data_IF_642412559575
#
_entry.id   IF_642412559575
#
_cell.length_a   1.000
_cell.length_b   1.000
_cell.length_c   1.000
_cell.angle_alpha   90.00
_cell.angle_beta   90.00
_cell.angle_gamma   90.00
#
_symmetry.space_group_name_H-M   'P 1'
#
loop_
_entity.id
_entity.type
_entity.pdbx_description
1 polymer ?
#
# COMPACT_ATOMS: atom_id res chain seq x y z
N UNK A 1 2.93 -40.30 16.41
CA UNK A 1 3.13 -38.90 15.77
C UNK A 1 2.56 -38.20 16.25
N UNK A 2 4.32 -37.36 16.93
CA UNK A 2 3.95 -36.53 18.01
C UNK A 2 3.93 -35.09 17.72
N UNK A 3 2.74 -34.30 17.90
CA UNK A 3 2.94 -33.07 17.66
C UNK A 3 3.64 -32.29 17.96
N UNK A 4 4.74 -31.71 17.01
CA UNK A 4 5.30 -30.60 16.69
C UNK A 4 5.25 -29.56 17.04
N UNK A 5 4.56 -29.43 18.17
CA UNK A 5 4.37 -27.98 18.84
C UNK A 5 5.27 -27.38 18.67
N UNK A 6 6.30 -26.61 17.55
CA UNK A 6 7.20 -25.92 18.22
C UNK A 6 6.58 -24.69 19.26
N UNK A 7 7.24 -24.54 20.39
CA UNK A 7 7.20 -23.74 21.57
C UNK A 7 8.22 -22.33 20.90
N UNK A 8 7.97 -21.49 20.00
CA UNK A 8 8.60 -20.60 19.45
C UNK A 8 8.79 -19.72 21.50
N UNK A 9 9.90 -20.18 22.02
CA UNK A 9 9.63 -18.96 23.19
C UNK A 9 10.63 -17.65 22.83
N UNK A 10 10.07 -16.83 22.88
CA UNK A 10 10.55 -15.47 22.64
C UNK A 10 11.63 -14.97 23.71
N UNK A 11 12.45 -15.09 22.65
CA UNK A 11 13.58 -14.05 23.88
C UNK A 11 13.49 -12.88 24.35
N UNK A 12 13.95 -12.57 25.20
CA UNK A 12 14.09 -11.12 26.25
C UNK A 12 14.48 -9.69 24.73
N UNK A 13 15.18 -10.47 23.90
CA UNK A 13 15.13 -9.40 22.87
C UNK A 13 14.50 -9.31 21.84
N UNK A 14 13.59 -9.87 21.18
CA UNK A 14 12.44 -10.27 20.58
C UNK A 14 11.53 -9.18 20.88
N UNK A 15 10.96 -9.11 22.29
CA UNK A 15 10.27 -8.45 22.68
C UNK A 15 10.93 -6.88 23.23
N UNK A 16 11.94 -6.59 23.34
CA UNK A 16 12.66 -5.34 22.79
C UNK A 16 11.92 -4.82 21.87
N UNK A 17 12.57 -5.70 20.54
CA UNK A 17 12.86 -4.84 19.01
C UNK A 17 10.96 -4.75 18.97
N UNK A 18 10.37 -5.76 19.42
CA UNK A 18 8.14 -5.63 19.03
C UNK A 18 8.19 -4.28 19.84
N UNK A 19 8.24 -4.11 20.85
CA UNK A 19 7.85 -2.80 21.51
C UNK A 19 8.74 -1.89 20.91
N UNK A 20 10.29 -1.52 20.67
CA UNK A 20 11.09 -0.69 20.20
C UNK A 20 10.12 0.05 18.73
N UNK A 21 9.66 -1.17 17.88
CA UNK A 21 9.19 -1.20 16.70
C UNK A 21 7.86 -0.67 16.76
N UNK A 22 6.99 -0.66 17.73
CA UNK A 22 5.26 -0.65 18.16
C UNK A 22 5.51 1.61 18.50
N UNK A 23 6.80 1.15 19.74
CA UNK A 23 6.72 2.36 20.31
C UNK A 23 6.78 3.99 18.67
N UNK A 24 7.90 3.09 17.76
CA UNK A 24 8.29 3.53 16.98
C UNK A 24 7.41 4.51 16.01
N UNK A 25 6.29 3.39 15.93
CA UNK A 25 5.10 3.65 14.45
C UNK A 25 3.86 4.33 15.42
N UNK A 26 3.88 4.05 16.74
CA UNK A 26 2.90 5.23 17.24
C UNK A 26 4.09 6.77 17.48
N UNK A 27 5.11 6.81 17.54
CA UNK A 27 5.92 8.03 17.83
C UNK A 27 5.39 8.93 16.71
N UNK A 28 6.13 7.70 15.17
CA UNK A 28 5.64 8.69 13.83
C UNK A 28 4.26 8.92 13.73
N UNK A 29 3.35 8.06 14.15
CA UNK A 29 1.86 8.43 13.78
C UNK A 29 1.25 9.83 14.65
N UNK A 30 2.12 10.05 15.91
CA UNK A 30 1.83 11.30 16.41
C UNK A 30 2.28 12.45 15.78
N UNK A 31 3.66 12.22 15.38
CA UNK A 31 4.26 13.33 15.00
C UNK A 31 3.64 13.93 13.61
N UNK A 32 3.58 12.64 12.68
CA UNK A 32 2.49 12.94 11.07
C UNK A 32 1.22 13.59 11.39
N UNK A 33 0.69 12.79 12.45
CA UNK A 33 -0.70 13.60 13.00
C UNK A 33 -0.68 15.17 13.52
N UNK A 34 0.20 15.62 13.86
CA UNK A 34 0.32 17.19 14.58
C UNK A 34 0.80 18.25 13.10
N UNK A 35 1.42 17.54 12.23
CA UNK A 35 2.16 18.32 10.52
C UNK A 35 0.63 18.25 10.20
N UNK A 36 -0.36 17.11 9.90
CA UNK A 36 -1.66 16.58 9.21
C UNK A 36 -2.70 18.12 9.84
N UNK A 37 -3.01 18.22 10.65
CA UNK A 37 -3.72 19.36 11.25
C UNK A 37 -3.97 20.76 10.83
N UNK A 38 -3.13 21.20 9.91
CA UNK A 38 -2.43 22.52 9.15
C UNK A 38 -4.19 22.82 8.37
N UNK A 39 -4.31 22.16 7.51
CA UNK A 39 -5.09 21.88 6.37
C UNK A 39 -5.85 20.77 5.83
N UNK A 40 -6.99 20.76 5.11
CA UNK A 40 -7.44 19.68 4.50
C UNK A 40 -6.03 19.05 3.20
N UNK A 41 -6.12 20.24 2.40
CA UNK A 41 -4.53 19.98 1.65
C UNK A 41 -3.35 19.34 2.24
N UNK A 42 -3.40 20.11 3.60
CA UNK A 42 -2.17 19.88 3.98
C UNK A 42 -2.11 18.01 4.72
N UNK A 43 -3.24 17.37 4.80
CA UNK A 43 -3.83 16.40 4.90
C UNK A 43 -3.76 15.60 3.98
N UNK A 44 -4.15 15.95 2.92
CA UNK A 44 -4.44 14.80 1.44
C UNK A 44 -2.69 15.22 0.48
N UNK A 45 -2.48 16.32 0.60
CA UNK A 45 -1.12 16.39 -0.49
C UNK A 45 0.08 16.54 0.64
N UNK A 46 -0.39 17.04 1.71
CA UNK A 46 1.15 17.46 1.92
C UNK A 46 1.92 18.26 1.85
N UNK A 47 1.14 19.84 1.55
CA UNK A 47 1.62 20.92 0.99
C UNK A 47 2.58 21.03 -0.40
N UNK A 48 2.13 19.41 -1.00
CA UNK A 48 3.35 19.61 -2.54
C UNK A 48 4.70 19.98 -2.07
N UNK A 49 5.05 20.00 -0.81
CA UNK A 49 6.06 20.51 -0.46
C UNK A 49 7.12 18.51 -0.10
N UNK A 50 6.83 17.99 -0.38
CA UNK A 50 7.59 16.51 0.72
C UNK A 50 8.45 16.37 -0.90
N UNK A 51 10.16 15.60 -0.22
CA UNK A 51 10.56 14.93 -1.54
C UNK A 51 10.36 14.21 -2.25
N UNK A 52 10.60 13.92 -3.41
CA UNK A 52 10.09 12.93 -4.11
C UNK A 52 10.50 11.65 -3.24
N UNK A 53 11.18 11.25 -2.78
CA UNK A 53 11.56 9.88 -2.06
C UNK A 53 10.66 9.37 -1.36
N UNK A 54 9.84 10.43 -0.65
CA UNK A 54 8.77 9.98 0.62
C UNK A 54 7.50 9.38 0.21
N UNK A 55 6.99 10.23 -0.90
CA UNK A 55 6.21 9.74 -1.39
C UNK A 55 5.93 8.37 -2.01
N UNK A 56 7.41 8.21 -2.92
CA UNK A 56 7.67 6.90 -3.58
C UNK A 56 7.74 6.09 -2.53
N UNK A 57 8.37 6.03 -1.55
CA UNK A 57 8.56 4.78 -0.48
C UNK A 57 7.12 4.81 -0.11
N UNK A 58 6.42 5.91 0.40
CA UNK A 58 4.92 5.34 0.73
C UNK A 58 4.13 4.24 -0.21
N UNK A 59 4.01 4.95 -1.52
CA UNK A 59 3.44 3.80 -2.56
C UNK A 59 4.36 2.16 -2.45
N UNK A 60 5.28 2.19 -2.18
CA UNK A 60 5.65 0.85 -2.31
C UNK A 60 5.61 0.25 -1.14
N UNK A 61 5.30 0.96 0.18
CA UNK A 61 5.45 0.57 1.09
C UNK A 61 4.03 -0.36 1.70
N UNK A 62 2.76 0.62 1.04
CA UNK A 62 1.28 0.02 0.55
C UNK A 62 0.96 -0.92 -0.22
N UNK A 63 1.75 -1.09 -1.19
CA UNK A 63 1.83 -2.13 -2.19
C UNK A 63 2.38 -3.71 -1.65
N UNK A 64 3.47 -3.34 -0.81
CA UNK A 64 4.61 -4.46 -0.29
C UNK A 64 3.88 -4.76 1.11
N UNK A 65 3.20 -5.56 1.19
CA UNK A 65 2.02 -6.36 2.07
C UNK A 65 3.02 -7.73 2.67
N UNK A 66 2.80 -7.98 4.17
CA UNK A 66 3.22 -9.21 4.56
C UNK A 66 2.66 -10.52 3.42
N UNK A 67 2.22 -10.45 2.96
CA UNK A 67 1.80 -11.73 1.52
C UNK A 67 2.48 -12.04 0.88
N UNK A 68 3.14 -10.99 0.18
CA UNK A 68 3.99 -10.69 -0.60
C UNK A 68 5.36 -11.45 -0.76
N UNK A 69 6.46 -11.42 0.30
CA UNK A 69 7.66 -12.03 0.21
C UNK A 69 6.81 -13.91 1.15
N UNK A 70 5.74 -14.07 1.66
CA UNK A 70 5.38 -15.07 2.03
C UNK A 70 5.60 -15.83 -0.02
N UNK A 71 4.65 -15.08 -0.50
CA UNK A 71 4.19 -15.50 -2.15
C UNK A 71 5.82 -15.92 -3.08
N UNK A 72 6.64 -14.86 -2.88
CA UNK A 72 7.49 -14.82 -3.53
C UNK A 72 8.73 -15.66 -2.76
N UNK A 73 8.61 -16.35 -1.28
CA UNK A 73 9.47 -17.43 -1.08
C UNK A 73 9.22 -18.85 -1.72
N UNK A 74 7.39 -18.43 -1.54
CA UNK A 74 6.57 -20.00 -1.57
C UNK A 74 7.11 -20.20 -3.36
N UNK A 75 7.18 -19.41 -4.28
CA UNK A 75 7.58 -19.62 -5.50
C UNK A 75 9.05 -19.85 -5.70
N UNK A 76 10.06 -19.57 -5.16
CA UNK A 76 11.38 -19.53 -5.51
C UNK A 76 11.43 -21.21 -4.72
N UNK A 77 11.40 -21.41 -3.61
CA UNK A 77 11.11 -22.55 -3.42
C UNK A 77 10.74 -23.98 -4.01
N UNK A 78 9.35 -23.51 -5.05
CA UNK A 78 9.10 -24.37 -6.24
C UNK A 78 9.78 -24.15 -7.71
N UNK A 79 10.12 -23.63 -7.66
CA UNK A 79 10.34 -23.05 -9.05
C UNK A 79 11.83 -22.43 -9.37
N UNK A 80 12.47 -21.78 -8.40
CA UNK A 80 13.73 -21.76 -8.41
C UNK A 80 13.94 -19.71 -9.03
N UNK A 81 15.30 -19.37 -8.83
CA UNK A 81 15.16 -18.39 -9.77
C UNK A 81 14.74 -17.55 -10.65
N UNK A 82 13.97 -18.71 -11.82
CA UNK A 82 12.86 -18.32 -12.59
C UNK A 82 11.67 -17.41 -11.95
N UNK A 83 11.44 -17.96 -10.69
CA UNK A 83 10.01 -17.42 -10.53
C UNK A 83 9.92 -15.69 -9.93
N UNK A 84 11.40 -15.12 -9.88
CA UNK A 84 11.47 -13.80 -9.64
C UNK A 84 10.99 -13.21 -10.92
N UNK A 85 10.44 -13.98 -12.33
CA UNK A 85 9.81 -13.12 -13.06
C UNK A 85 8.58 -12.96 -12.57
N UNK A 86 8.05 -13.11 -11.82
CA UNK A 86 6.43 -13.06 -11.58
C UNK A 86 6.49 -11.32 -10.94
N UNK A 87 6.88 -11.72 -9.96
CA UNK A 87 7.08 -9.93 -9.01
C UNK A 87 7.43 -9.11 -9.99
N UNK A 88 8.34 -9.02 -11.46
CA UNK A 88 9.06 -8.37 -11.97
C UNK A 88 7.79 -7.39 -12.71
N UNK A 89 6.19 -8.19 -12.69
CA UNK A 89 5.07 -6.97 -12.95
C UNK A 89 4.65 -5.91 -12.38
N UNK A 90 5.20 -6.12 -11.34
CA UNK A 90 5.38 -4.86 -10.08
C UNK A 90 6.11 -3.73 -10.74
N UNK A 91 7.02 -3.99 -11.67
CA UNK A 91 8.06 -2.75 -12.52
C UNK A 91 6.91 -1.99 -13.51
N UNK A 92 6.44 -3.10 -13.71
CA UNK A 92 5.26 -2.12 -15.31
C UNK A 92 4.22 -1.43 -14.47
N UNK A 93 4.09 -1.79 -13.32
CA UNK A 93 2.69 -0.78 -12.80
C UNK A 93 3.82 0.53 -12.00
N UNK A 94 4.92 0.45 -11.91
CA UNK A 94 5.71 1.63 -11.82
C UNK A 94 5.64 2.54 -12.57
N UNK A 95 5.63 1.61 -14.11
CA UNK A 95 6.60 2.61 -15.45
C UNK A 95 4.70 3.36 -15.79
N UNK A 96 3.52 2.76 -15.63
CA UNK A 96 2.21 3.21 -15.97
C UNK A 96 1.69 4.40 -14.74
N UNK A 97 2.50 4.12 -13.98
CA UNK A 97 2.41 5.43 -12.48
C UNK A 97 3.22 6.54 -12.92
N UNK A 98 4.38 6.31 -13.80
CA UNK A 98 5.25 7.26 -14.44
C UNK A 98 4.34 8.51 -15.73
N UNK A 99 3.87 7.47 -16.06
CA UNK A 99 3.31 8.02 -17.12
C UNK A 99 2.00 8.61 -17.20
N UNK A 100 1.28 7.88 -15.80
CA UNK A 100 -0.09 8.38 -16.04
C UNK A 100 0.14 10.32 -14.89
N UNK A 101 1.03 9.95 -14.10
CA UNK A 101 1.60 11.25 -13.35
C UNK A 101 1.54 12.70 -13.71
N UNK A 102 2.05 13.10 -15.08
CA UNK A 102 1.39 13.84 -16.10
C UNK A 102 0.49 14.40 -16.28
N UNK A 103 -1.07 13.38 -16.28
CA UNK A 103 -2.16 13.88 -16.57
C UNK A 103 -2.26 13.97 -15.11
N UNK A 104 -2.29 13.58 -13.81
CA UNK A 104 -3.31 13.80 -12.58
C UNK A 104 -2.86 15.14 -12.07
N UNK A 105 -1.61 15.47 -12.52
CA UNK A 105 -0.79 16.85 -12.21
C UNK A 105 -1.73 17.94 -12.54
N UNK A 106 -1.73 18.06 -13.82
CA UNK A 106 -2.71 18.80 -14.61
C UNK A 106 -4.10 18.61 -14.04
N UNK A 107 -5.08 17.91 -13.82
CA UNK A 107 -6.10 17.81 -13.03
C UNK A 107 -6.73 18.00 -11.85
N UNK A 108 -5.35 18.74 -11.10
CA UNK A 108 -5.62 19.20 -9.67
C UNK A 108 -6.63 18.56 -8.48
N UNK A 109 -7.11 17.32 -8.93
CA UNK A 109 -8.26 16.70 -8.43
C UNK A 109 -7.66 15.95 -7.33
N UNK A 110 -7.96 15.67 -6.28
CA UNK A 110 -7.74 15.42 -4.74
C UNK A 110 -7.84 13.68 -4.47
N UNK A 111 -9.21 13.41 -5.05
CA UNK A 111 -9.13 12.05 -5.50
C UNK A 111 -9.32 11.38 -6.61
N UNK A 112 -9.23 9.73 -6.54
CA UNK A 112 -9.86 9.18 -7.91
C UNK A 112 -10.69 9.33 -8.08
N UNK A 113 -11.91 9.66 -7.27
CA UNK A 113 -13.41 9.96 -7.76
C UNK A 113 -13.27 10.87 -8.05
N UNK A 114 -12.61 11.83 -7.90
CA UNK A 114 -12.73 13.67 -8.23
C UNK A 114 -12.57 13.51 -9.29
N UNK A 115 -11.20 12.90 -9.99
CA UNK A 115 -10.77 12.57 -11.31
C UNK A 115 -11.86 12.36 -12.57
N UNK A 116 -12.50 11.63 -12.04
CA UNK A 116 -13.27 10.46 -12.51
C UNK A 116 -14.77 11.58 -13.46
N UNK A 117 -14.95 12.38 -12.02
CA UNK A 117 -16.01 13.69 -12.00
C UNK A 117 -15.88 14.44 -12.95
N UNK A 118 -14.79 14.83 -12.81
CA UNK A 118 -13.81 15.79 -14.08
C UNK A 118 -13.79 15.45 -15.72
N UNK A 119 -13.03 13.91 -15.44
CA UNK A 119 -12.95 13.28 -17.22
C UNK A 119 -14.73 12.85 -17.88
N UNK A 120 -15.25 12.38 -16.95
CA UNK A 120 -16.79 12.02 -17.58
C UNK A 120 -17.53 12.92 -16.54
N UNK A 121 -18.58 12.70 -17.95
CA UNK A 121 -19.86 14.19 -16.96
C UNK A 121 -21.33 12.65 -17.00
N UNK A 122 -21.75 13.25 -16.08
CA UNK A 122 -23.10 12.48 -15.30
C UNK A 122 -23.11 11.21 -14.83
N UNK A 123 -23.88 10.56 -15.02
CA UNK A 123 -24.38 9.15 -14.70
C UNK A 123 -23.61 8.33 -14.92
N UNK A 124 -22.67 8.30 -15.73
CA UNK A 124 -21.32 7.06 -16.11
C UNK A 124 -20.53 7.07 -15.17
N UNK A 125 -20.05 8.83 -14.63
CA UNK A 125 -19.41 9.02 -13.74
C UNK A 125 -19.60 8.17 -12.31
N UNK A 126 -20.11 8.40 -11.77
CA UNK A 126 -21.28 7.96 -10.56
C UNK A 126 -21.31 6.73 -10.44
N UNK A 127 -21.12 5.97 -11.35
CA UNK A 127 -21.39 4.25 -11.77
C UNK A 127 -19.89 3.86 -12.05
N UNK A 128 -18.99 4.08 -12.05
CA UNK A 128 -18.22 3.88 -12.20
C UNK A 128 -17.05 4.35 -10.86
N UNK A 129 -17.10 5.21 -10.53
CA UNK A 129 -17.12 5.65 -9.34
C UNK A 129 -17.69 4.62 -8.40
N UNK A 130 -18.69 3.94 -7.98
CA UNK A 130 -19.36 2.97 -7.06
C UNK A 130 -18.78 1.74 -7.62
N UNK A 131 -18.55 1.40 -9.07
CA UNK A 131 -17.90 -0.10 -9.35
C UNK A 131 -16.52 0.12 -8.26
N UNK A 132 -15.89 0.90 -8.78
CA UNK A 132 -14.13 0.86 -8.04
C UNK A 132 -14.08 0.73 -6.70
N UNK A 133 -15.11 1.06 -6.16
CA UNK A 133 -15.29 1.29 -4.99
C UNK A 133 -15.50 -0.18 -4.23
N UNK A 134 -16.59 -0.87 -5.25
CA UNK A 134 -17.34 -1.94 -4.88
C UNK A 134 -16.16 -3.46 -5.19
N UNK A 135 -15.27 -3.14 -6.17
CA UNK A 135 -14.31 -4.00 -6.52
C UNK A 135 -13.25 -4.05 -5.60
N UNK A 136 -12.96 -2.64 -5.16
CA UNK A 136 -11.48 -2.57 -4.24
C UNK A 136 -12.16 -3.20 -3.13
N UNK A 137 -12.92 -3.17 -2.20
CA UNK A 137 -13.66 -3.60 -1.44
C UNK A 137 -13.65 -5.23 -1.48
N UNK A 138 -14.69 -5.89 -2.29
CA UNK A 138 -14.32 -7.34 -3.03
C UNK A 138 -13.00 -7.56 -3.18
N UNK A 139 -12.31 -7.12 -3.46
CA UNK A 139 -10.45 -8.05 -3.88
C UNK A 139 -9.88 -7.96 -2.28
N UNK A 140 -9.88 -6.45 -1.31
CA UNK A 140 -9.63 -7.04 -0.01
C UNK A 140 -10.66 -7.55 0.67
N UNK A 141 -11.66 -8.40 0.72
CA UNK A 141 -12.33 -9.67 1.73
C UNK A 141 -11.66 -10.95 0.73
N UNK A 142 -10.82 -10.78 -0.73
CA UNK A 142 -9.90 -12.65 -0.90
C UNK A 142 -8.93 -12.02 0.11
N UNK A 143 -8.04 -10.63 -0.40
CA UNK A 143 -6.63 -10.86 0.47
C UNK A 143 -7.14 -11.27 1.71
N UNK A 144 -7.85 -10.83 2.62
CA UNK A 144 -7.93 -11.59 4.07
C UNK A 144 -8.09 -12.79 3.56
N UNK A 145 -8.69 -13.48 3.21
CA UNK A 145 -9.00 -14.60 3.16
C UNK A 145 -7.50 -15.67 2.97
N UNK A 146 -7.00 -14.68 1.74
CA UNK A 146 -5.19 -15.38 1.36
C UNK A 146 -4.64 -15.17 2.43
N UNK A 147 -4.44 -14.58 3.16
CA UNK A 147 -3.67 -14.08 4.28
C UNK A 147 -3.69 -14.87 5.85
N UNK A 148 -5.06 -15.24 5.77
CA UNK A 148 -5.20 -15.99 7.17
C UNK A 148 -5.12 -17.60 6.73
#
# INVERSE_FOLDING_TARGET
MQDVIISIKFETLDWAWTIAFIGLMVLCGGIFYTLAKRGESDFFLAGRGLPWWLPATSVYATHTATDTPMWIGGIIYKWGLRGLWFPFFAAWCAISAFVSTRIFRRSLAMSMAEWQSLRYTGMGSELLRGWLAGWQTFMNMFVLAWVS
#
